data_IF_335102538794
#
_entry.id   IF_335102538794
#
_cell.length_a   1.000
_cell.length_b   1.000
_cell.length_c   1.000
_cell.angle_alpha   90.00
_cell.angle_beta   90.00
_cell.angle_gamma   90.00
#
_symmetry.space_group_name_H-M   'P 1'
#
loop_
_entity.id
_entity.type
_entity.pdbx_description
1 polymer ?
#
# COMPACT_ATOMS: atom_id res chain seq x y z
N UNK A 1 -0.73 -20.21 -20.35
CA UNK A 1 -0.84 -19.25 -19.25
C UNK A 1 0.18 -18.12 -19.71
N UNK A 2 -0.37 -17.16 -20.04
CA UNK A 2 0.67 -15.83 -20.28
C UNK A 2 1.34 -15.53 -19.44
N UNK A 3 2.54 -15.20 -19.27
CA UNK A 3 3.14 -14.78 -17.82
C UNK A 3 2.97 -13.00 -17.99
N UNK A 4 2.37 -12.49 -17.32
CA UNK A 4 2.21 -11.32 -17.25
C UNK A 4 3.73 -10.71 -16.59
N UNK A 5 4.51 -10.14 -17.04
CA UNK A 5 6.11 -9.23 -16.09
C UNK A 5 5.48 -8.19 -15.69
N UNK A 6 4.93 -7.63 -14.84
CA UNK A 6 5.04 -6.66 -14.43
C UNK A 6 6.50 -6.15 -14.19
N UNK A 7 7.17 -4.97 -15.63
CA UNK A 7 8.31 -4.13 -15.78
C UNK A 7 8.14 -2.53 -14.60
N UNK A 8 8.20 -3.23 -13.51
CA UNK A 8 8.74 -2.14 -12.25
C UNK A 8 10.03 -1.96 -12.26
N UNK A 9 10.48 -0.60 -12.40
CA UNK A 9 11.77 -0.08 -12.34
C UNK A 9 12.51 -0.28 -11.06
N UNK A 10 12.02 -0.25 -10.21
CA UNK A 10 12.20 0.22 -8.69
C UNK A 10 12.17 -1.52 -7.84
N UNK A 11 12.78 -1.58 -6.97
CA UNK A 11 12.48 -2.58 -6.10
C UNK A 11 10.92 -2.66 -4.96
N UNK A 12 10.11 -3.35 -5.78
CA UNK A 12 8.73 -3.44 -4.84
C UNK A 12 9.08 -3.97 -3.05
N UNK A 13 8.35 -2.99 -2.34
CA UNK A 13 8.75 -3.33 -0.59
C UNK A 13 7.25 -4.28 -0.62
N UNK A 14 6.48 -3.66 -0.58
CA UNK A 14 5.11 -4.42 -0.15
C UNK A 14 3.96 -4.51 -1.07
N UNK A 15 2.86 -5.70 -1.28
CA UNK A 15 2.08 -5.94 -2.31
C UNK A 15 1.12 -6.00 -1.19
N UNK A 16 -0.58 -5.95 -1.71
CA UNK A 16 -1.52 -6.30 -1.45
C UNK A 16 -2.67 -6.53 -2.59
N UNK A 17 -3.89 -7.50 -2.53
CA UNK A 17 -4.94 -7.45 -3.48
C UNK A 17 -6.06 -6.79 -3.12
N UNK A 18 -6.64 -6.39 -3.69
CA UNK A 18 -8.09 -6.01 -3.83
C UNK A 18 -8.78 -7.08 -4.53
N UNK A 19 -9.37 -7.88 -4.06
CA UNK A 19 -10.48 -9.31 -5.04
C UNK A 19 -11.76 -8.85 -5.52
N UNK A 20 -11.87 -7.04 -5.47
CA UNK A 20 -13.01 -7.05 -5.67
C UNK A 20 -13.25 -6.22 -6.84
N UNK A 21 -11.86 -5.48 -7.31
CA UNK A 21 -11.46 -4.65 -8.40
C UNK A 21 -10.30 -5.61 -9.51
N UNK A 22 -9.63 -6.61 -9.39
CA UNK A 22 -9.11 -7.56 -9.12
C UNK A 22 -7.63 -6.76 -9.92
N UNK A 23 -7.20 -6.12 -8.79
CA UNK A 23 -6.15 -4.94 -8.72
C UNK A 23 -5.30 -5.42 -7.56
N UNK A 24 -3.83 -5.29 -8.17
CA UNK A 24 -2.62 -5.23 -7.62
C UNK A 24 -2.31 -3.88 -6.98
N UNK A 25 -2.10 -3.74 -5.81
CA UNK A 25 -1.80 -2.44 -4.94
C UNK A 25 -0.40 -2.74 -4.67
N UNK A 26 0.64 -1.39 -4.83
CA UNK A 26 2.57 -2.16 -4.37
C UNK A 26 2.89 -0.38 -4.17
N UNK A 27 3.93 -0.80 -3.41
CA UNK A 27 4.70 0.30 -2.78
C UNK A 27 6.09 -0.08 -3.40
N UNK A 28 7.04 1.15 -3.79
CA UNK A 28 8.67 0.92 -3.53
C UNK A 28 9.13 1.45 -2.80
N UNK A 29 8.44 2.37 -1.42
CA UNK A 29 9.06 3.06 -0.22
C UNK A 29 8.67 4.94 -0.81
N UNK A 30 8.27 5.39 -2.17
CA UNK A 30 8.42 6.26 -2.37
C UNK A 30 6.84 6.11 -3.06
N UNK A 31 6.51 5.88 -3.61
CA UNK A 31 5.15 5.53 -4.52
C UNK A 31 4.26 4.56 -4.10
N UNK A 32 3.04 4.67 -3.72
CA UNK A 32 2.02 3.71 -3.84
C UNK A 32 1.13 3.19 -5.21
N UNK A 33 0.72 2.33 -5.84
CA UNK A 33 0.37 2.50 -6.83
C UNK A 33 -0.71 1.12 -7.38
N UNK A 34 -1.88 1.27 -8.59
CA UNK A 34 -2.10 0.32 -8.59
C UNK A 34 -2.72 -0.45 -9.42
N UNK A 35 -2.71 -1.36 -10.06
CA UNK A 35 -2.84 -1.64 -11.39
C UNK A 35 -3.83 -2.92 -11.55
N UNK A 36 -4.26 -3.24 -12.56
CA UNK A 36 -5.02 -4.63 -13.10
C UNK A 36 -4.43 -5.87 -13.15
N UNK A 37 -4.61 -6.74 -12.59
CA UNK A 37 -3.68 -7.92 -12.66
C UNK A 37 -3.58 -8.29 -14.31
N UNK A 38 -4.22 -8.05 -15.00
CA UNK A 38 -3.64 -8.04 -16.74
C UNK A 38 -2.54 -6.90 -16.95
N UNK A 39 -2.01 -6.06 -15.95
CA UNK A 39 -1.09 -5.28 -16.51
C UNK A 39 -1.32 -3.89 -16.88
N UNK A 40 -2.68 -3.93 -16.74
CA UNK A 40 -3.13 -2.43 -17.53
C UNK A 40 -3.44 -1.29 -16.57
N UNK A 41 -3.90 -0.12 -16.56
CA UNK A 41 -3.87 1.20 -16.11
C UNK A 41 -4.00 1.47 -14.88
N UNK A 42 -2.45 1.35 -15.06
CA UNK A 42 -1.34 1.73 -13.55
C UNK A 42 -1.71 2.91 -13.31
N UNK A 43 -1.76 3.22 -11.72
CA UNK A 43 -2.55 4.66 -11.37
C UNK A 43 -1.74 4.60 -10.19
N UNK A 44 -1.46 6.22 -10.10
CA UNK A 44 -0.18 6.68 -8.49
C UNK A 44 -1.73 6.99 -7.87
N UNK A 45 -1.48 6.22 -6.41
CA UNK A 45 -2.56 6.28 -5.53
C UNK A 45 -1.50 7.54 -3.75
N UNK A 46 -0.36 7.04 -4.32
CA UNK A 46 0.10 8.37 -3.63
C UNK A 46 1.65 8.22 -3.61
N UNK A 47 2.23 9.14 -3.23
CA UNK A 47 3.48 9.73 -3.18
C UNK A 47 4.32 10.55 -2.16
N UNK A 48 5.19 10.07 -1.67
CA UNK A 48 6.08 10.89 -0.93
C UNK A 48 7.42 11.49 -0.95
N UNK A 49 7.55 12.11 -0.53
CA UNK A 49 9.54 13.23 -0.98
C UNK A 49 10.37 12.01 -0.26
N UNK A 50 9.90 11.82 0.30
CA UNK A 50 10.51 10.64 1.71
C UNK A 50 10.72 9.29 1.57
N UNK A 51 11.96 8.39 1.26
CA UNK A 51 12.17 7.19 0.94
C UNK A 51 11.85 6.42 2.29
N UNK A 52 10.81 5.69 2.95
CA UNK A 52 10.59 5.08 3.87
C UNK A 52 11.41 3.59 3.64
N UNK A 53 11.88 3.68 5.37
CA UNK A 53 12.82 2.46 5.07
C UNK A 53 12.03 1.36 5.52
N UNK A 54 10.84 1.09 5.53
CA UNK A 54 9.88 0.04 6.18
C UNK A 54 8.32 0.26 5.61
N UNK A 55 8.01 0.73 4.41
CA UNK A 55 6.56 0.82 3.70
C UNK A 55 6.08 -0.41 3.71
N UNK A 56 5.34 -0.53 4.34
CA UNK A 56 4.23 -1.48 4.31
C UNK A 56 2.84 -1.14 3.75
N UNK A 57 1.89 -1.76 2.89
CA UNK A 57 0.33 -1.92 2.66
C UNK A 57 -0.20 -3.07 3.03
N UNK A 58 -1.43 -2.22 3.91
CA UNK A 58 -2.53 -3.84 3.68
C UNK A 58 -3.96 -2.81 3.42
N UNK A 59 -4.95 -3.65 2.85
CA UNK A 59 -6.00 -3.63 2.17
C UNK A 59 -7.29 -3.97 3.09
N UNK A 60 -7.73 -3.29 3.96
CA UNK A 60 -9.50 -3.54 3.86
C UNK A 60 -10.21 -3.25 2.97
N UNK A 61 -10.30 -4.48 2.20
CA UNK A 61 -11.18 -4.65 0.58
C UNK A 61 -12.48 -4.59 0.89
N UNK A 62 -12.89 -4.73 2.20
CA UNK A 62 -14.94 -4.61 2.44
C UNK A 62 -14.78 -3.40 2.76
N UNK A 63 -14.30 -2.63 3.58
CA UNK A 63 -14.27 -1.49 4.02
C UNK A 63 -13.76 0.24 2.69
N UNK A 64 -13.00 -1.02 1.72
CA UNK A 64 -12.84 0.52 0.78
C UNK A 64 -11.72 1.07 1.13
N UNK A 65 -10.73 0.63 2.42
CA UNK A 65 -9.15 1.29 2.91
C UNK A 65 -8.18 0.97 2.61
N UNK A 66 -6.91 1.38 2.65
CA UNK A 66 -5.94 1.17 2.54
C UNK A 66 -5.05 1.48 3.70
N UNK A 67 -4.21 1.05 4.29
CA UNK A 67 -3.04 1.50 5.77
C UNK A 67 -2.05 0.76 4.98
N UNK A 68 -1.16 2.21 4.99
CA UNK A 68 0.02 2.68 4.99
C UNK A 68 1.35 2.37 6.21
N UNK A 69 1.83 1.56 6.21
CA UNK A 69 2.82 2.01 7.29
C UNK A 69 4.19 2.67 7.10
N UNK A 70 4.83 3.75 7.50
CA UNK A 70 6.15 3.93 7.11
C UNK A 70 7.14 4.44 8.24
N UNK A 71 8.24 4.02 8.23
CA UNK A 71 9.51 4.53 9.23
C UNK A 71 10.12 5.48 8.49
N UNK A 72 9.96 6.83 9.29
CA UNK A 72 10.95 7.98 9.04
C UNK A 72 11.82 8.31 10.50
N UNK A 73 12.02 7.36 10.92
CA UNK A 73 12.76 7.92 12.53
C UNK A 73 11.34 8.09 13.96
N UNK A 74 10.38 8.12 12.87
CA UNK A 74 9.15 7.62 14.07
C UNK A 74 8.20 6.83 12.81
N UNK A 75 7.42 5.35 13.71
CA UNK A 75 6.16 4.65 12.93
C UNK A 75 5.39 5.38 12.71
N UNK A 76 4.77 5.58 11.66
CA UNK A 76 3.21 6.22 11.35
C UNK A 76 2.39 5.37 10.43
N UNK A 77 1.15 4.75 11.56
CA UNK A 77 0.29 3.93 10.30
C UNK A 77 -0.67 4.93 9.97
N UNK A 78 -0.93 5.10 8.80
CA UNK A 78 -2.03 6.27 8.01
C UNK A 78 -2.75 5.50 7.33
N UNK A 79 -4.17 5.53 7.70
CA UNK A 79 -5.08 5.35 7.13
C UNK A 79 -5.87 6.17 5.60
N UNK A 80 -6.21 5.53 4.94
CA UNK A 80 -6.99 6.40 4.15
C UNK A 80 -7.82 5.86 2.63
N UNK A 81 -8.66 6.08 1.98
CA UNK A 81 -9.61 5.69 0.50
C UNK A 81 -8.62 4.83 -0.37
N UNK A 82 -9.03 4.05 -0.89
CA UNK A 82 -8.07 3.19 -2.08
C UNK A 82 -7.72 4.41 -3.12
N UNK A 83 -8.28 5.37 -3.37
CA UNK A 83 -7.25 6.48 -4.34
C UNK A 83 -6.55 7.50 -3.49
N UNK A 84 -6.37 6.81 -2.35
CA UNK A 84 -5.05 7.78 -1.39
C UNK A 84 -5.54 8.90 -0.93
N UNK A 85 -7.11 9.15 -1.50
CA UNK A 85 -7.48 10.15 -0.69
C UNK A 85 -7.82 10.43 0.99
N UNK A 86 -8.14 11.47 1.52
CA UNK A 86 -9.11 11.27 3.38
C UNK A 86 -7.83 10.24 3.62
N UNK A 87 -7.03 11.12 3.87
CA UNK A 87 -5.64 10.35 4.77
C UNK A 87 -5.81 10.82 6.40
N UNK A 88 -5.36 9.70 7.15
CA UNK A 88 -5.70 10.20 8.50
C UNK A 88 -4.47 9.07 9.41
N UNK A 89 -4.07 10.11 10.15
CA UNK A 89 -2.49 9.23 11.24
C UNK A 89 -3.51 8.21 12.17
N UNK A 90 -3.36 7.31 12.20
CA UNK A 90 -3.92 6.55 13.44
C UNK A 90 -3.46 5.52 14.42
N UNK A 91 -1.92 5.48 13.96
CA UNK A 91 -0.77 5.26 14.80
C UNK A 91 0.60 6.41 14.62
N UNK A 92 0.95 6.61 16.09
CA UNK A 92 2.31 7.22 15.93
C UNK A 92 3.18 6.25 16.69
N UNK A 93 4.50 5.99 16.55
CA UNK A 93 5.30 5.43 17.81
C UNK A 93 6.74 5.88 17.59
N UNK A 94 7.71 5.63 18.21
CA UNK A 94 8.95 5.85 18.46
C UNK A 94 9.67 4.37 18.53
N UNK A 95 8.62 3.27 18.52
CA UNK A 95 9.15 1.72 18.47
C UNK A 95 9.36 1.46 16.63
N UNK A 96 10.10 0.60 16.29
CA UNK A 96 10.41 0.45 15.18
C UNK A 96 9.60 -0.81 15.11
N UNK A 97 8.26 -0.86 13.71
CA UNK A 97 7.85 -1.72 13.30
C UNK A 97 7.85 -2.11 12.11
N UNK A 98 7.53 -3.40 11.93
CA UNK A 98 7.81 -3.63 10.49
C UNK A 98 7.18 -4.37 9.38
N UNK A 99 6.12 -5.01 9.93
CA UNK A 99 4.58 -4.57 9.64
C UNK A 99 3.16 -4.92 10.27
N UNK A 100 1.86 -5.21 9.48
CA UNK A 100 0.86 -5.24 9.89
C UNK A 100 -0.05 -5.66 9.45
N UNK A 101 -0.97 -5.97 9.86
CA UNK A 101 -2.22 -7.53 9.37
C UNK A 101 -3.61 -7.02 9.80
N UNK A 102 -4.65 -7.35 8.54
CA UNK A 102 -6.18 -6.71 9.13
C UNK A 102 -6.74 -8.26 8.97
N UNK A 103 -7.79 -8.13 9.54
CA UNK A 103 -9.05 -9.00 9.20
C UNK A 103 -9.81 -8.51 8.98
N UNK A 104 -10.00 -8.03 7.50
CA UNK A 104 -11.20 -7.21 7.08
C UNK A 104 -12.56 -7.70 7.01
N UNK A 105 -12.69 -8.89 7.57
CA UNK A 105 -13.94 -9.50 7.63
C UNK A 105 -14.86 -9.38 9.13
N UNK A 106 -13.99 -8.82 9.75
CA UNK A 106 -14.11 -8.22 11.32
C UNK A 106 -13.81 -7.08 11.94
N UNK A 107 -13.19 -6.23 10.66
CA UNK A 107 -12.66 -5.21 11.62
C UNK A 107 -11.68 -5.61 12.38
#
# INVERSE_FOLDING_TARGET
>A
MNKIQLKYPGIIQSVAYDPRESKAYFTDGETIRRIYLNGTNEEIVGQWDTMSHSPVIKLDYVSRLLYHMEYAGVTMITLMTMDGSHQFPIVTSSEFMTDLALDPARG
#
